data_IF_953993907281
#
_entry.id   IF_953993907281
#
_cell.length_a   1.000
_cell.length_b   1.000
_cell.length_c   1.000
_cell.angle_alpha   90.00
_cell.angle_beta   90.00
_cell.angle_gamma   90.00
#
_symmetry.space_group_name_H-M   'P 1'
#
loop_
_entity.id
_entity.type
_entity.pdbx_description
1 polymer ?
#
# COMPACT_ATOMS: atom_id res chain seq x y z
N UNK A 1 -0.30 13.90 14.67
CA UNK A 1 0.40 12.92 14.28
C UNK A 1 0.92 13.67 12.64
N UNK A 2 2.07 13.59 12.22
CA UNK A 2 2.30 14.19 10.58
C UNK A 2 2.03 13.70 9.79
N UNK A 3 1.98 12.22 9.60
CA UNK A 3 2.01 11.12 8.42
C UNK A 3 0.28 11.15 7.40
N UNK A 4 -0.89 11.64 8.30
CA UNK A 4 -2.11 11.21 7.78
C UNK A 4 -2.32 12.72 7.14
N UNK A 5 -2.81 12.80 6.08
CA UNK A 5 -4.23 14.14 5.98
C UNK A 5 -5.31 13.23 5.36
N UNK A 6 -6.17 14.50 5.39
CA UNK A 6 -7.48 13.74 4.67
C UNK A 6 -8.17 14.19 3.46
N UNK A 7 -8.86 13.10 2.20
CA UNK A 7 -8.50 13.10 0.88
C UNK A 7 -9.94 11.97 0.75
N UNK A 8 -10.61 12.42 -0.43
CA UNK A 8 -11.46 11.62 -1.15
C UNK A 8 -10.89 11.16 -2.15
N UNK A 9 -11.38 9.95 -3.16
CA UNK A 9 -10.67 9.29 -4.31
C UNK A 9 -12.12 8.98 -4.63
N UNK A 10 -12.02 9.11 -6.17
CA UNK A 10 -13.30 7.92 -6.59
C UNK A 10 -12.84 7.37 -7.99
N UNK A 11 -13.11 6.45 -8.53
CA UNK A 11 -12.79 5.67 -9.81
C UNK A 11 -14.03 4.70 -10.70
N UNK A 12 -14.46 5.12 -11.57
CA UNK A 12 -15.13 4.16 -12.79
C UNK A 12 -14.49 3.21 -13.66
N UNK A 13 -14.80 1.79 -13.34
CA UNK A 13 -14.52 0.29 -14.01
C UNK A 13 -15.13 -0.03 -14.68
N UNK A 14 -15.07 0.10 -15.82
CA UNK A 14 -15.99 -0.46 -16.77
C UNK A 14 -15.87 -1.46 -17.68
N UNK A 15 -16.51 -2.48 -18.00
CA UNK A 15 -15.73 -3.95 -18.61
C UNK A 15 -15.46 -3.43 -20.34
N UNK A 16 -14.68 -3.44 -20.92
CA UNK A 16 -14.23 -3.48 -21.95
C UNK A 16 -14.04 -4.69 -23.02
N UNK A 17 -14.73 -4.26 -24.11
CA UNK A 17 -14.91 -5.73 -25.20
C UNK A 17 -13.17 -5.77 -25.32
N UNK A 18 -13.08 -7.25 -26.23
CA UNK A 18 -11.83 -7.74 -26.96
C UNK A 18 -11.35 -6.96 -28.14
N UNK A 19 -10.47 -6.41 -27.61
CA UNK A 19 -9.73 -5.30 -28.60
C UNK A 19 -10.03 -4.08 -29.21
N UNK A 20 -11.18 -4.00 -27.90
CA UNK A 20 -11.87 -2.86 -27.61
C UNK A 20 -10.67 -1.76 -27.61
N UNK A 21 -10.28 -0.17 -28.20
CA UNK A 21 -9.29 0.65 -27.76
C UNK A 21 -10.28 2.01 -27.16
N UNK A 22 -10.22 2.61 -25.90
CA UNK A 22 -10.90 3.85 -25.55
C UNK A 22 -9.57 4.62 -25.02
N UNK A 23 -9.75 5.87 -25.80
CA UNK A 23 -8.66 7.05 -26.00
C UNK A 23 -8.74 7.37 -24.30
N UNK A 24 -7.63 7.60 -23.50
CA UNK A 24 -7.47 8.65 -22.14
C UNK A 24 -8.15 7.74 -21.43
N UNK A 25 -8.00 6.31 -21.36
CA UNK A 25 -8.39 5.36 -20.13
C UNK A 25 -6.65 4.21 -19.99
N UNK A 26 -7.02 3.70 -19.02
CA UNK A 26 -6.03 2.60 -18.66
C UNK A 26 -6.59 1.64 -18.62
N UNK A 27 -6.46 0.40 -19.43
CA UNK A 27 -6.92 -0.49 -19.92
C UNK A 27 -6.32 -1.69 -18.28
N UNK A 28 -7.07 -2.32 -17.19
CA UNK A 28 -6.12 -3.07 -16.51
C UNK A 28 -6.02 -4.24 -17.25
N UNK A 29 -4.55 -4.42 -17.26
CA UNK A 29 -4.33 -6.04 -17.41
C UNK A 29 -3.84 -7.34 -16.94
N UNK A 30 -3.27 -6.45 -15.57
CA UNK A 30 -3.88 -7.69 -14.57
C UNK A 30 -3.16 -6.73 -12.89
N UNK A 31 -3.70 -7.58 -12.20
CA UNK A 31 -3.77 -7.34 -10.65
C UNK A 31 -3.48 -8.65 -9.59
N UNK A 32 -2.73 -8.01 -8.72
CA UNK A 32 -1.78 -9.03 -8.14
C UNK A 32 -1.97 -8.36 -5.96
N UNK A 33 -2.08 -9.45 -4.97
CA UNK A 33 -2.31 -9.30 -3.84
C UNK A 33 -1.34 -9.92 -3.18
N UNK A 34 -1.12 -9.34 -1.91
CA UNK A 34 -0.18 -10.04 -1.41
C UNK A 34 -0.19 -9.02 0.10
N UNK A 35 -0.19 -10.03 1.31
CA UNK A 35 -0.88 -10.17 2.75
C UNK A 35 0.54 -10.44 3.45
N UNK A 36 0.82 -9.89 4.58
CA UNK A 36 1.53 -10.98 5.53
C UNK A 36 1.34 -9.83 6.95
N UNK A 37 1.17 -10.89 7.92
CA UNK A 37 0.35 -10.30 9.23
C UNK A 37 1.84 -9.88 10.27
N UNK A 38 2.02 -8.26 10.23
CA UNK A 38 2.62 -7.76 11.19
C UNK A 38 1.64 -7.11 12.10
N UNK A 39 2.29 -6.85 13.50
CA UNK A 39 1.66 -5.75 14.54
C UNK A 39 2.75 -4.14 14.27
N UNK A 40 3.06 -4.29 13.26
CA UNK A 40 4.20 -2.66 13.13
C UNK A 40 3.72 -1.56 12.27
N UNK A 41 2.06 -1.97 12.03
CA UNK A 41 1.28 -0.57 12.21
C UNK A 41 -0.18 -1.46 12.81
N UNK A 42 -0.51 -0.48 13.24
CA UNK A 42 -1.70 -1.51 14.19
C UNK A 42 -2.79 -0.06 14.77
N UNK A 43 -4.64 -0.47 14.77
CA UNK A 43 -5.43 -0.02 15.78
C UNK A 43 -6.04 -0.69 16.27
N UNK A 44 -6.11 -0.41 17.41
CA UNK A 44 -6.76 -1.12 18.30
C UNK A 44 -8.38 -1.10 19.02
N UNK A 45 -9.05 -0.02 18.12
CA UNK A 45 -10.12 0.72 18.44
C UNK A 45 -11.35 0.05 17.31
N UNK A 46 -12.57 -0.36 17.92
CA UNK A 46 -12.86 -1.24 17.26
C UNK A 46 -14.16 -1.55 17.98
N UNK A 47 -15.37 -2.34 17.81
CA UNK A 47 -16.66 -2.64 18.10
C UNK A 47 -16.74 -3.27 19.73
N UNK A 48 -15.66 -3.59 19.90
CA UNK A 48 -15.43 -4.67 21.32
C UNK A 48 -14.42 -3.49 21.76
N UNK A 49 -13.90 -2.47 21.92
CA UNK A 49 -13.12 -1.59 22.85
C UNK A 49 -13.97 -1.16 23.64
N UNK A 50 -15.28 -1.23 23.84
CA UNK A 50 -16.19 -0.50 24.89
C UNK A 50 -16.58 -1.48 26.18
N UNK A 51 -16.54 -3.13 25.25
CA UNK A 51 -17.46 -3.88 26.19
C UNK A 51 -15.62 -4.57 26.66
N UNK A 52 -14.17 -4.04 26.57
CA UNK A 52 -13.32 -4.53 27.00
C UNK A 52 -12.77 -3.56 28.56
N UNK A 53 -13.95 -2.58 28.58
CA UNK A 53 -13.03 -1.41 29.42
C UNK A 53 -14.22 -1.59 31.18
N UNK A 54 -13.37 -1.23 32.05
CA UNK A 54 -14.11 -0.97 33.61
C UNK A 54 -15.54 -0.03 33.22
N UNK A 55 -15.35 1.24 32.61
CA UNK A 55 -16.09 1.96 32.10
C UNK A 55 -16.88 2.06 31.02
N UNK A 56 -18.14 1.77 30.77
CA UNK A 56 -18.48 1.20 29.00
C UNK A 56 -18.82 2.99 28.81
N UNK A 57 -18.99 3.90 29.60
CA UNK A 57 -19.42 5.62 28.94
C UNK A 57 -18.10 6.06 28.62
N UNK A 58 -16.30 5.31 29.19
CA UNK A 58 -15.11 5.63 28.34
C UNK A 58 -14.48 5.35 27.61
N UNK A 59 -14.17 5.92 26.87
CA UNK A 59 -12.98 5.01 25.83
C UNK A 59 -12.00 5.80 25.63
N UNK A 60 -10.61 4.98 26.02
CA UNK A 60 -9.52 5.84 26.29
C UNK A 60 -8.98 5.27 25.16
N UNK A 61 -8.38 6.68 24.49
CA UNK A 61 -7.90 6.69 23.11
C UNK A 61 -6.25 6.99 23.45
N UNK A 62 -5.49 5.99 24.11
CA UNK A 62 -4.63 6.20 24.38
C UNK A 62 -4.03 4.60 23.92
N UNK A 63 -3.58 3.99 23.37
CA UNK A 63 -3.21 2.88 23.18
C UNK A 63 -4.19 2.20 21.99
N UNK A 64 -5.26 2.68 22.00
CA UNK A 64 -6.17 2.50 21.03
C UNK A 64 -6.21 3.01 19.68
N UNK A 65 -5.54 4.59 19.83
CA UNK A 65 -5.37 5.16 18.45
C UNK A 65 -4.23 4.59 17.41
N UNK A 66 -4.12 4.42 16.39
CA UNK A 66 -2.86 4.23 15.39
C UNK A 66 -1.11 4.33 15.97
N UNK A 67 -0.92 3.43 15.83
CA UNK A 67 0.77 3.03 16.41
C UNK A 67 1.38 2.56 15.28
N UNK A 68 2.84 2.67 14.93
CA UNK A 68 3.44 2.47 14.21
C UNK A 68 5.20 2.53 14.35
N UNK A 69 5.59 1.63 14.43
CA UNK A 69 6.70 0.82 14.14
C UNK A 69 7.57 1.64 13.31
N UNK A 70 8.23 2.59 12.92
CA UNK A 70 8.38 3.43 11.63
C UNK A 70 9.47 2.66 10.85
N UNK A 71 10.31 2.62 11.75
CA UNK A 71 12.20 1.79 11.42
C UNK A 71 11.45 0.04 10.71
N UNK A 72 10.97 -0.55 11.79
CA UNK A 72 10.61 -2.03 10.48
C UNK A 72 9.88 -1.74 10.20
N UNK A 73 8.83 -1.36 9.65
CA UNK A 73 8.49 -1.04 8.33
C UNK A 73 9.06 -0.28 7.36
N UNK A 74 9.33 0.33 7.57
CA UNK A 74 10.43 0.81 6.34
C UNK A 74 11.20 -0.22 5.73
N UNK A 75 12.03 -1.01 7.07
CA UNK A 75 12.80 -2.16 6.31
C UNK A 75 11.94 -3.21 5.59
N UNK A 76 10.95 -3.83 6.25
CA UNK A 76 10.20 -4.41 6.06
C UNK A 76 9.92 -4.48 4.48
N UNK A 77 8.75 -3.57 4.42
CA UNK A 77 7.96 -2.73 3.55
C UNK A 77 9.05 -2.66 1.99
N UNK A 78 10.24 -2.13 2.48
CA UNK A 78 10.94 -1.58 1.05
C UNK A 78 11.15 -3.33 0.24
N UNK A 79 11.18 -4.22 1.46
CA UNK A 79 11.99 -5.25 0.39
C UNK A 79 10.99 -5.87 0.04
N UNK A 80 10.45 -6.13 0.69
CA UNK A 80 8.49 -7.00 -0.25
C UNK A 80 7.91 -5.59 -1.52
N UNK A 81 8.18 -4.46 -1.34
CA UNK A 81 7.92 -3.95 -2.38
C UNK A 81 8.40 -3.55 -3.87
N UNK A 82 9.52 -3.74 -3.61
CA UNK A 82 10.57 -4.22 -4.37
C UNK A 82 10.44 -5.29 -5.36
N UNK A 83 10.55 -6.75 -4.42
CA UNK A 83 10.26 -8.50 -4.76
C UNK A 83 8.77 -8.02 -5.58
N UNK A 84 8.18 -7.89 -5.00
CA UNK A 84 6.36 -7.72 -5.76
C UNK A 84 6.45 -7.17 -6.66
N UNK A 85 7.20 -6.03 -7.20
CA UNK A 85 7.23 -5.43 -8.27
C UNK A 85 7.88 -6.01 -9.56
N UNK A 86 9.10 -6.39 -9.08
CA UNK A 86 9.86 -7.35 -10.27
C UNK A 86 9.54 -8.87 -9.97
N UNK A 87 8.79 -9.26 -9.49
CA UNK A 87 8.04 -10.75 -9.57
C UNK A 87 6.98 -10.82 -10.45
N UNK A 88 6.14 -9.19 -10.21
CA UNK A 88 5.18 -9.22 -11.07
C UNK A 88 5.21 -9.37 -12.20
N UNK A 89 6.37 -7.75 -12.38
CA UNK A 89 6.73 -8.09 -13.97
C UNK A 89 7.13 -8.88 -15.00
N UNK A 90 7.82 -9.87 -13.98
CA UNK A 90 8.45 -10.91 -14.84
C UNK A 90 7.54 -11.63 -14.84
N UNK A 91 6.42 -12.27 -14.55
CA UNK A 91 5.22 -13.06 -15.16
C UNK A 91 4.68 -12.40 -16.11
N UNK A 92 4.79 -11.29 -16.53
CA UNK A 92 4.60 -10.86 -18.04
C UNK A 92 5.32 -10.29 -19.21
N UNK A 93 6.66 -11.17 -18.78
CA UNK A 93 7.55 -10.98 -19.68
C UNK A 93 8.80 -9.68 -19.70
N UNK A 94 8.30 -8.97 -18.40
CA UNK A 94 8.50 -7.37 -18.27
C UNK A 94 9.55 -7.10 -17.48
N UNK A 95 10.09 -6.03 -17.47
CA UNK A 95 11.24 -5.59 -16.51
C UNK A 95 10.82 -4.48 -15.89
N UNK A 96 11.41 -3.73 -14.56
CA UNK A 96 11.22 -2.09 -14.27
C UNK A 96 11.16 -1.17 -15.38
N UNK A 97 12.19 -1.77 -16.20
CA UNK A 97 12.69 -0.72 -17.59
C UNK A 97 11.49 -0.43 -18.56
N UNK A 98 10.95 -1.54 -18.53
CA UNK A 98 9.45 -1.25 -19.48
C UNK A 98 7.76 -0.53 -18.84
N UNK A 99 8.34 0.36 -17.83
CA UNK A 99 7.90 0.52 -17.07
C UNK A 99 7.49 2.16 -17.40
N UNK A 100 6.63 2.73 -18.01
CA UNK A 100 6.74 4.66 -18.19
C UNK A 100 6.62 5.37 -17.25
N UNK A 101 5.40 4.71 -16.18
CA UNK A 101 5.57 5.32 -14.77
C UNK A 101 4.86 4.87 -13.48
N UNK A 102 5.41 4.77 -12.37
CA UNK A 102 5.20 3.81 -11.36
C UNK A 102 4.11 4.92 -10.31
N UNK A 103 2.92 4.66 -10.07
CA UNK A 103 2.11 5.27 -8.77
C UNK A 103 2.22 4.45 -7.74
N UNK A 104 3.22 4.48 -6.81
CA UNK A 104 3.34 4.33 -5.49
C UNK A 104 2.54 4.75 -4.48
N UNK A 105 2.10 4.02 -3.17
CA UNK A 105 1.50 4.44 -2.42
C UNK A 105 2.31 5.31 -1.95
N UNK A 106 1.39 6.89 -1.07
CA UNK A 106 1.95 7.86 -0.83
C UNK A 106 1.84 8.15 0.66
N UNK A 107 2.97 7.84 0.83
CA UNK A 107 2.98 7.85 2.60
C UNK A 107 4.79 8.38 2.72
N UNK A 108 5.86 8.15 2.15
CA UNK A 108 6.72 8.25 2.38
C UNK A 108 7.63 8.39 1.02
N UNK A 109 8.47 9.56 0.47
CA UNK A 109 9.10 9.65 -0.84
C UNK A 109 10.80 8.64 -0.56
N UNK A 110 11.26 8.88 0.54
CA UNK A 110 12.19 7.67 0.70
C UNK A 110 12.12 6.80 0.50
N UNK A 111 11.40 6.10 1.03
CA UNK A 111 10.47 4.63 0.92
C UNK A 111 10.70 4.19 -0.57
N UNK A 112 9.69 5.31 -0.94
CA UNK A 112 9.39 5.28 -2.62
C UNK A 112 10.47 5.36 -3.13
N UNK A 113 11.45 5.84 -3.42
CA UNK A 113 12.84 6.23 -3.90
C UNK A 113 13.30 4.50 -3.77
N UNK A 114 13.65 4.24 -2.49
CA UNK A 114 14.80 2.77 -1.93
C UNK A 114 13.56 1.94 -3.12
N UNK A 115 12.27 1.64 -2.74
CA UNK A 115 11.73 0.49 -3.35
C UNK A 115 12.10 0.36 -5.11
N UNK A 116 12.37 1.93 -5.71
CA UNK A 116 12.55 1.64 -6.88
C UNK A 116 14.04 1.47 -7.29
N UNK A 117 14.84 2.11 -6.23
CA UNK A 117 16.63 2.17 -7.17
C UNK A 117 16.77 0.45 -6.60
N UNK A 118 16.02 -0.43 -5.75
CA UNK A 118 15.92 -1.61 -5.22
C UNK A 118 15.72 -2.59 -6.82
N UNK A 119 14.52 -2.34 -7.38
CA UNK A 119 13.70 -2.86 -7.90
C UNK A 119 14.38 -2.59 -9.75
N UNK A 120 15.54 -1.56 -9.75
CA UNK A 120 15.77 -1.76 -11.29
C UNK A 120 17.20 -1.69 -10.91
N UNK A 121 17.42 -2.92 -9.80
CA UNK A 121 18.95 -3.21 -9.33
C UNK A 121 20.18 -2.37 -9.41
N UNK A 122 19.87 -1.19 -8.55
CA UNK A 122 20.56 0.26 -8.26
C UNK A 122 21.34 -0.26 -6.86
N UNK A 123 22.64 -0.39 -6.54
CA UNK A 123 22.87 -0.42 -4.77
C UNK A 123 22.86 0.83 -4.74
#
# INVERSE_FOLDING_TARGET
HFIFGDASVAMIVEGLEQGEKRPGRFEVLDTRTWTQMSNNIRTNLGYHTRTAQDDPYMIDLEGNLIKQVGNKVFKEVTVAGHKFIVEFLAEHGLTPEAIRRFWLHQANARMNAMILKLAFGHD
#
